data_IF_535171271304
#
_entry.id   IF_535171271304
#
_cell.length_a   1.000
_cell.length_b   1.000
_cell.length_c   1.000
_cell.angle_alpha   90.00
_cell.angle_beta   90.00
_cell.angle_gamma   90.00
#
_symmetry.space_group_name_H-M   'P 1'
#
loop_
_entity.id
_entity.type
_entity.pdbx_description
1 polymer ?
#
# COMPACT_ATOMS: atom_id res chain seq x y z
N UNK A 1 -76.62 -66.27 18.40
CA UNK A 1 -75.15 -65.44 17.94
C UNK A 1 -75.77 -64.76 16.58
N UNK A 2 -76.24 -63.52 16.75
CA UNK A 2 -77.04 -62.88 15.47
C UNK A 2 -76.70 -61.74 15.80
N UNK A 3 -76.98 -61.00 16.52
CA UNK A 3 -76.65 -59.51 16.98
C UNK A 3 -75.79 -58.71 17.08
N UNK A 4 -74.33 -59.76 17.60
CA UNK A 4 -73.47 -59.29 17.80
C UNK A 4 -72.47 -58.75 16.57
N UNK A 5 -73.01 -59.27 15.17
CA UNK A 5 -71.95 -59.32 14.02
C UNK A 5 -72.93 -57.93 13.18
N UNK A 6 -73.62 -57.59 14.01
CA UNK A 6 -74.40 -56.20 13.61
C UNK A 6 -73.46 -55.06 14.40
N UNK A 7 -73.63 -54.74 15.37
CA UNK A 7 -72.75 -54.12 16.13
C UNK A 7 -70.94 -54.15 15.56
N UNK A 8 -70.45 -55.22 15.04
CA UNK A 8 -69.27 -54.87 14.45
C UNK A 8 -69.16 -54.63 13.30
N UNK A 9 -70.32 -54.72 12.58
CA UNK A 9 -70.25 -53.48 11.09
C UNK A 9 -70.36 -52.51 11.53
N UNK A 10 -71.66 -51.87 12.17
CA UNK A 10 -71.30 -50.29 12.49
C UNK A 10 -69.73 -49.35 12.92
N UNK A 11 -69.65 -50.66 13.71
CA UNK A 11 -67.94 -49.65 14.24
C UNK A 11 -67.14 -49.85 13.04
N UNK A 12 -67.02 -50.45 12.13
CA UNK A 12 -66.00 -50.77 10.86
C UNK A 12 -66.92 -49.86 10.17
N UNK A 13 -67.90 -49.34 9.85
CA UNK A 13 -68.70 -48.28 9.49
C UNK A 13 -68.27 -46.65 9.81
N UNK A 14 -67.75 -46.65 10.96
CA UNK A 14 -67.66 -45.40 11.84
C UNK A 14 -66.32 -45.25 11.78
N UNK A 15 -65.02 -46.15 11.85
CA UNK A 15 -63.96 -46.24 11.16
C UNK A 15 -63.49 -45.64 9.84
N UNK A 16 -64.27 -45.89 8.67
CA UNK A 16 -64.19 -45.93 7.24
C UNK A 16 -64.80 -44.47 7.34
N UNK A 17 -65.48 -43.41 7.70
CA UNK A 17 -66.11 -42.62 7.75
C UNK A 17 -65.02 -41.46 8.52
N UNK A 18 -64.41 -41.72 9.36
CA UNK A 18 -63.49 -40.36 9.94
C UNK A 18 -62.28 -40.72 9.60
N UNK A 19 -61.49 -41.05 8.51
CA UNK A 19 -59.99 -40.96 7.79
C UNK A 19 -60.54 -39.97 6.20
N UNK A 20 -61.78 -39.19 5.88
CA UNK A 20 -61.83 -38.37 5.09
C UNK A 20 -61.79 -37.04 4.87
N UNK A 21 -61.20 -36.64 6.18
CA UNK A 21 -60.52 -34.97 6.35
C UNK A 21 -59.01 -34.94 5.82
N UNK A 22 -59.10 -35.06 5.05
CA UNK A 22 -57.63 -35.05 4.36
C UNK A 22 -57.42 -33.65 4.01
N UNK A 23 -57.59 -32.37 4.58
CA UNK A 23 -57.30 -31.21 3.76
C UNK A 23 -56.30 -31.61 2.72
N UNK A 24 -56.56 -31.82 1.49
CA UNK A 24 -54.73 -31.37 0.76
C UNK A 24 -54.73 -29.57 1.29
N UNK A 25 -54.06 -29.08 2.15
CA UNK A 25 -53.35 -28.38 2.38
C UNK A 25 -52.35 -27.98 0.81
N UNK A 26 -53.37 -27.42 -0.19
CA UNK A 26 -52.67 -26.34 -1.53
C UNK A 26 -51.50 -26.14 -0.59
N UNK A 27 -50.50 -27.09 -1.14
CA UNK A 27 -48.76 -25.97 -0.79
C UNK A 27 -48.72 -25.12 -1.53
N UNK A 28 -49.37 -23.84 -0.23
CA UNK A 28 -49.18 -22.56 -0.57
C UNK A 28 -47.97 -21.85 -1.10
N UNK A 29 -48.16 -21.58 -2.66
CA UNK A 29 -46.93 -21.68 -3.08
C UNK A 29 -47.39 -19.76 -3.17
N UNK A 30 -47.04 -19.13 -1.38
CA UNK A 30 -47.71 -17.81 -1.16
C UNK A 30 -46.77 -17.59 0.06
N UNK A 31 -45.82 -18.82 0.72
CA UNK A 31 -45.18 -18.85 1.92
C UNK A 31 -43.80 -18.63 0.63
N UNK A 32 -43.40 -17.56 0.43
CA UNK A 32 -41.73 -16.95 0.10
C UNK A 32 -41.09 -16.87 1.23
N UNK A 33 -40.83 -18.07 1.71
CA UNK A 33 -39.42 -18.49 2.48
C UNK A 33 -38.25 -18.13 2.18
N UNK A 34 -38.14 -16.76 1.59
CA UNK A 34 -36.71 -15.96 1.55
C UNK A 34 -36.04 -16.04 2.41
N UNK A 35 -35.32 -16.99 2.69
CA UNK A 35 -33.75 -17.20 3.02
C UNK A 35 -33.28 -15.40 3.25
N UNK A 36 -33.10 -14.87 4.63
CA UNK A 36 -33.07 -13.59 4.92
C UNK A 36 -31.34 -13.65 4.69
N UNK A 37 -31.08 -13.68 3.49
CA UNK A 37 -29.32 -13.83 3.35
C UNK A 37 -28.98 -12.14 3.52
N UNK A 38 -27.88 -12.22 4.17
CA UNK A 38 -27.17 -10.93 4.55
C UNK A 38 -26.18 -10.43 2.87
N UNK A 39 -26.90 -9.14 2.40
CA UNK A 39 -26.55 -8.74 0.77
C UNK A 39 -25.39 -7.93 1.78
N UNK A 40 -24.70 -7.52 2.47
CA UNK A 40 -23.95 -6.71 2.94
C UNK A 40 -22.75 -6.74 1.67
N UNK A 41 -22.38 -5.69 0.92
CA UNK A 41 -21.39 -5.97 0.31
C UNK A 41 -19.70 -5.58 0.73
N UNK A 42 -19.26 -6.85 1.19
CA UNK A 42 -18.20 -7.22 1.75
C UNK A 42 -16.78 -7.37 0.80
N UNK A 43 -16.57 -5.68 0.14
CA UNK A 43 -15.65 -5.52 -0.46
C UNK A 43 -14.13 -6.04 -0.40
N UNK A 44 -13.56 -6.93 -1.61
CA UNK A 44 -12.00 -7.05 -1.19
C UNK A 44 -11.20 -6.09 -0.37
N UNK A 45 -11.28 -5.05 -0.21
CA UNK A 45 -10.89 -3.81 0.11
C UNK A 45 -11.09 -3.11 1.11
N UNK A 46 -12.24 -3.90 2.19
CA UNK A 46 -12.63 -3.21 3.24
C UNK A 46 -11.64 -3.58 4.46
N UNK A 47 -12.25 -2.92 5.41
CA UNK A 47 -11.56 -3.16 7.05
C UNK A 47 -11.41 -4.88 7.33
N UNK A 48 -10.51 -5.25 7.37
CA UNK A 48 -10.31 -6.74 7.98
C UNK A 48 -10.12 -7.89 6.61
N UNK A 49 -10.41 -7.48 5.22
CA UNK A 49 -10.15 -7.75 3.68
C UNK A 49 -8.96 -8.76 3.83
N UNK A 50 -7.70 -8.24 4.52
CA UNK A 50 -6.29 -8.41 4.54
C UNK A 50 -6.10 -8.90 5.96
N UNK A 51 -4.62 -10.23 5.89
CA UNK A 51 -4.74 -11.09 7.11
C UNK A 51 -3.32 -9.79 7.83
N UNK A 52 -3.57 -10.49 9.16
CA UNK A 52 -2.42 -9.27 9.73
C UNK A 52 -1.00 -8.94 9.77
N UNK A 53 -1.01 -10.52 9.00
CA UNK A 53 0.58 -10.61 8.34
C UNK A 53 1.23 -9.88 7.30
N UNK A 54 -0.13 -9.48 6.38
CA UNK A 54 0.18 -8.66 5.12
C UNK A 54 0.00 -7.52 5.62
N UNK A 55 -0.72 -7.02 6.25
CA UNK A 55 -0.94 -5.79 6.94
C UNK A 55 0.70 -5.47 7.80
N UNK A 56 1.21 -6.47 8.14
CA UNK A 56 2.53 -6.13 9.18
C UNK A 56 3.69 -5.95 8.09
N UNK A 57 3.43 -7.01 6.87
CA UNK A 57 4.12 -6.30 5.72
C UNK A 57 4.53 -5.37 4.92
N UNK A 58 3.49 -4.47 4.44
CA UNK A 58 3.13 -3.53 4.34
C UNK A 58 3.31 -2.35 4.97
N UNK A 59 3.52 -2.60 6.53
CA UNK A 59 3.69 -1.22 7.31
C UNK A 59 5.42 -1.17 7.35
N UNK A 60 6.00 -2.42 7.31
CA UNK A 60 7.08 -2.43 7.67
C UNK A 60 8.01 -2.84 6.19
N UNK A 61 7.60 -2.55 5.17
CA UNK A 61 7.93 -2.46 3.45
C UNK A 61 7.53 -0.62 3.35
N UNK A 62 6.84 0.21 3.87
CA UNK A 62 6.52 1.48 3.91
C UNK A 62 7.60 2.06 4.63
N UNK A 63 7.76 1.22 5.66
CA UNK A 63 8.58 2.56 6.65
C UNK A 63 10.39 2.32 6.40
N UNK A 64 10.06 0.90 5.61
CA UNK A 64 11.73 1.11 4.90
C UNK A 64 12.32 2.05 3.80
N UNK A 65 10.87 1.96 3.13
CA UNK A 65 10.87 2.93 2.06
C UNK A 65 11.04 4.66 2.38
N UNK A 66 10.57 4.92 3.53
CA UNK A 66 10.62 6.02 3.95
C UNK A 66 11.91 6.36 4.45
N UNK A 67 12.27 5.52 5.35
CA UNK A 67 13.41 5.78 6.17
C UNK A 67 15.08 5.37 4.85
N UNK A 68 14.46 4.92 3.93
CA UNK A 68 15.69 4.93 2.41
C UNK A 68 15.68 6.42 1.58
N UNK A 69 14.16 7.07 1.48
CA UNK A 69 14.17 8.15 0.66
C UNK A 69 15.27 9.11 2.32
N UNK A 70 15.19 9.00 3.31
CA UNK A 70 15.37 9.62 4.10
C UNK A 70 17.07 9.83 4.22
N UNK A 71 17.55 8.64 4.11
CA UNK A 71 18.79 8.40 4.19
C UNK A 71 19.20 8.78 2.58
N UNK A 72 18.94 8.99 1.76
CA UNK A 72 19.30 9.25 0.12
C UNK A 72 19.64 10.49 0.26
N UNK A 73 18.49 11.77 0.79
CA UNK A 73 18.48 12.80 1.16
C UNK A 73 19.26 13.61 2.04
N UNK A 74 19.70 12.83 2.98
CA UNK A 74 20.74 13.14 3.79
C UNK A 74 22.10 12.84 3.15
N UNK A 75 22.94 11.97 2.75
CA UNK A 75 23.44 11.91 1.35
C UNK A 75 23.81 12.74 0.86
N UNK A 76 22.79 13.05 -0.04
CA UNK A 76 22.69 14.47 -1.12
C UNK A 76 22.73 15.68 -0.70
N UNK A 77 22.34 15.87 0.46
CA UNK A 77 22.72 17.03 1.47
C UNK A 77 24.39 16.68 1.77
N UNK A 78 24.81 16.36 2.57
CA UNK A 78 26.37 15.75 2.59
C UNK A 78 27.42 16.29 1.27
N UNK A 79 27.04 15.73 0.28
CA UNK A 79 27.51 15.66 -1.41
C UNK A 79 28.08 16.59 -1.41
N UNK A 80 26.42 17.43 -1.97
CA UNK A 80 26.03 19.22 -1.96
C UNK A 80 27.18 20.48 -0.66
N UNK A 81 27.34 19.71 0.34
CA UNK A 81 27.77 20.76 1.32
C UNK A 81 29.83 20.02 1.00
N UNK A 82 30.51 19.34 0.74
CA UNK A 82 31.61 18.83 0.16
C UNK A 82 31.86 19.40 -1.15
N UNK A 83 30.64 19.30 -2.16
CA UNK A 83 30.90 20.52 -3.14
C UNK A 83 31.16 21.62 -3.31
N UNK A 84 30.39 22.26 -2.36
CA UNK A 84 30.61 23.76 -1.88
C UNK A 84 31.79 24.43 -1.16
N UNK A 85 32.13 23.69 -0.63
CA UNK A 85 33.20 23.77 0.25
C UNK A 85 34.99 23.50 -0.79
N UNK A 86 34.40 22.37 -1.41
CA UNK A 86 35.51 22.31 -2.42
C UNK A 86 35.70 22.91 -3.24
N UNK A 87 34.30 23.78 -4.11
CA UNK A 87 34.23 25.08 -4.96
C UNK A 87 34.92 26.41 -4.24
N UNK A 88 34.80 26.57 -2.96
CA UNK A 88 35.64 27.57 -2.38
C UNK A 88 36.80 27.39 -2.29
N UNK A 89 37.31 26.17 -2.39
CA UNK A 89 38.63 26.10 -2.03
C UNK A 89 39.49 26.58 -2.93
N UNK A 90 38.92 25.76 -3.77
CA UNK A 90 39.27 25.95 -5.57
C UNK A 90 39.19 27.45 -6.22
N UNK A 91 38.37 28.20 -5.76
CA UNK A 91 38.34 29.75 -6.15
C UNK A 91 39.48 30.01 -5.27
N UNK A 92 39.70 30.63 -4.15
CA UNK A 92 40.71 30.49 -3.51
C UNK A 92 42.14 30.20 -3.58
N UNK A 93 42.45 29.32 -4.24
CA UNK A 93 43.18 28.76 -4.47
C UNK A 93 43.65 28.84 -6.24
N UNK A 94 42.83 29.32 -7.04
CA UNK A 94 43.12 30.13 -8.48
C UNK A 94 43.02 31.36 -8.56
N UNK A 95 42.58 32.39 -7.18
CA UNK A 95 42.76 33.89 -6.93
C UNK A 95 44.48 34.12 -6.27
N UNK A 96 44.80 33.05 -5.27
CA UNK A 96 45.99 33.21 -4.59
C UNK A 96 47.07 33.13 -6.29
N UNK A 97 46.86 31.82 -7.18
CA UNK A 97 47.78 31.93 -7.77
C UNK A 97 47.87 32.87 -9.02
N UNK A 98 46.54 33.55 -9.24
CA UNK A 98 46.45 34.70 -10.39
C UNK A 98 47.38 35.72 -9.85
N UNK A 99 47.15 35.75 -8.22
CA UNK A 99 48.16 37.38 -7.86
C UNK A 99 49.63 36.98 -7.70
N UNK A 100 49.62 35.75 -7.35
CA UNK A 100 51.48 34.93 -7.34
C UNK A 100 51.88 35.61 -8.95
N UNK A 101 50.95 34.99 -10.16
CA UNK A 101 51.72 35.26 -11.51
C UNK A 101 51.95 36.44 -11.99
N UNK A 102 50.70 37.28 -11.46
CA UNK A 102 51.30 39.18 -11.38
C UNK A 102 52.29 39.31 -10.94
N UNK A 103 52.82 39.39 -9.89
CA UNK A 103 53.60 39.33 -8.54
C UNK A 103 54.78 39.04 -9.54
N UNK A 104 54.83 37.97 -10.40
CA UNK A 104 56.29 37.88 -10.90
C UNK A 104 56.06 38.15 -12.42
N UNK A 105 55.27 38.27 -12.79
CA UNK A 105 55.60 39.01 -14.18
C UNK A 105 56.02 40.81 -14.24
N UNK A 106 55.53 41.19 -12.86
CA UNK A 106 55.83 42.46 -12.56
C UNK A 106 57.74 42.74 -12.04
N UNK A 107 58.16 41.36 -11.45
CA UNK A 107 59.10 41.44 -11.11
C UNK A 107 60.25 41.43 -12.51
N UNK A 108 59.87 40.56 -13.75
CA UNK A 108 60.51 39.93 -14.83
C UNK A 108 60.59 41.59 -16.07
N UNK A 109 59.95 42.38 -15.63
CA UNK A 109 59.99 43.74 -16.49
C UNK A 109 60.96 44.95 -16.16
N UNK A 110 61.60 44.93 -15.06
CA UNK A 110 62.66 45.49 -14.54
C UNK A 110 63.86 44.88 -14.46
N UNK A 111 64.57 43.72 -15.74
CA UNK A 111 65.42 43.17 -15.29
C UNK A 111 66.42 43.20 -16.82
N UNK A 112 65.84 44.19 -17.84
CA UNK A 112 67.29 43.54 -19.24
C UNK A 112 67.39 45.08 -19.78
N UNK A 113 68.07 45.88 -19.75
CA UNK A 113 68.67 46.79 -20.63
C UNK A 113 70.20 47.29 -19.95
N UNK A 114 70.90 47.49 -20.56
CA UNK A 114 72.53 47.36 -20.61
C UNK A 114 73.12 46.59 -20.81
N UNK A 115 73.86 46.23 -21.70
CA UNK A 115 74.85 47.06 -22.58
C UNK A 115 75.44 46.12 -23.78
N UNK A 116 75.11 46.70 -24.64
CA UNK A 116 76.08 46.89 -26.04
C UNK A 116 75.69 47.98 -27.28
N UNK A 117 77.34 48.00 -27.17
CA UNK A 117 77.73 49.27 -28.00
C UNK A 117 79.15 49.74 -27.06
N UNK A 118 80.27 49.62 -28.09
CA UNK A 118 80.74 50.22 -28.84
C UNK A 118 82.17 49.62 -29.39
N UNK A 119 82.77 49.96 -30.40
CA UNK A 119 84.20 49.47 -31.09
C UNK A 119 83.91 47.79 -31.79
#
# INVERSE_FOLDING_TARGET
>A
MKSGLSIGFIFLLFFIINCTKKEMTAVDVGEDTKAHYDTTAIDSFSVGATSVDIVRKIKMSSKKYQDSIKEAAARQMEEKRIKDELEKENKKKLEEEKKKNEENSAKKSTGSTQTITTE
#
